data_IF_242842481106
#
_entry.id   IF_242842481106
#
_cell.length_a   1.000
_cell.length_b   1.000
_cell.length_c   1.000
_cell.angle_alpha   90.00
_cell.angle_beta   90.00
_cell.angle_gamma   90.00
#
_symmetry.space_group_name_H-M   'P 1'
#
loop_
_entity.id
_entity.type
_entity.pdbx_description
1 polymer ?
#
# COMPACT_ATOMS: atom_id res chain seq x y z
N UNK A 1 19.24 -6.37 -9.26
CA UNK A 1 18.81 -7.60 -8.58
C UNK A 1 18.66 -8.80 -10.04
N UNK A 2 19.99 -9.43 -9.78
CA UNK A 2 19.51 -10.62 -10.46
C UNK A 2 19.03 -12.01 -9.58
N UNK A 3 18.45 -12.56 -10.80
CA UNK A 3 17.15 -13.87 -10.64
C UNK A 3 18.09 -14.70 -11.23
N UNK A 4 17.83 -15.72 -10.86
CA UNK A 4 18.64 -17.25 -11.06
C UNK A 4 17.77 -17.74 -12.00
N UNK A 5 18.23 -18.49 -12.76
CA UNK A 5 16.95 -19.09 -14.22
C UNK A 5 16.89 -20.31 -13.77
N UNK A 6 15.43 -21.17 -13.67
CA UNK A 6 14.97 -22.55 -13.29
C UNK A 6 13.71 -22.57 -14.63
N UNK A 7 13.79 -23.41 -15.33
CA UNK A 7 13.19 -24.47 -16.41
C UNK A 7 11.74 -24.83 -15.74
N UNK A 8 10.75 -24.74 -16.45
CA UNK A 8 8.99 -25.16 -15.95
C UNK A 8 8.35 -25.90 -17.29
N UNK A 9 8.41 -27.29 -16.89
CA UNK A 9 7.58 -28.11 -17.70
C UNK A 9 5.87 -28.33 -17.61
N UNK A 10 5.66 -27.95 -18.47
CA UNK A 10 4.05 -27.91 -18.71
C UNK A 10 3.24 -27.01 -17.34
N UNK A 11 2.37 -26.40 -18.00
CA UNK A 11 1.73 -25.20 -17.04
C UNK A 11 0.22 -25.50 -17.46
N UNK A 12 -0.38 -26.84 -16.51
CA UNK A 12 -1.34 -26.89 -16.35
C UNK A 12 -2.28 -25.92 -15.24
N UNK A 13 -3.05 -25.34 -15.55
CA UNK A 13 -4.28 -24.74 -14.58
C UNK A 13 -3.69 -24.24 -12.99
N UNK A 14 -2.80 -23.80 -12.66
CA UNK A 14 -2.64 -23.65 -11.50
C UNK A 14 -1.78 -21.98 -11.37
N UNK A 15 -2.75 -21.03 -11.45
CA UNK A 15 -2.30 -19.87 -11.55
C UNK A 15 -0.77 -19.53 -11.61
N UNK A 16 -0.46 -19.00 -12.59
CA UNK A 16 1.18 -19.19 -12.64
C UNK A 16 1.53 -17.61 -11.72
N UNK A 17 0.72 -16.66 -11.78
CA UNK A 17 1.14 -15.29 -11.54
C UNK A 17 0.80 -15.60 -9.95
N UNK A 18 0.25 -16.83 -9.27
CA UNK A 18 0.15 -17.27 -8.10
C UNK A 18 1.73 -18.11 -7.39
N UNK A 19 2.57 -18.45 -8.38
CA UNK A 19 3.38 -19.15 -8.55
C UNK A 19 4.75 -18.33 -8.63
N UNK A 20 4.75 -17.01 -8.79
CA UNK A 20 5.48 -15.79 -8.63
C UNK A 20 5.38 -15.14 -7.69
N UNK A 21 3.91 -14.95 -7.14
CA UNK A 21 4.00 -14.67 -5.88
C UNK A 21 4.40 -15.48 -4.61
N UNK A 22 4.21 -17.28 -4.65
CA UNK A 22 5.25 -17.64 -3.75
C UNK A 22 6.37 -17.53 -4.03
N UNK A 23 7.04 -17.75 -5.09
CA UNK A 23 8.27 -17.88 -5.14
C UNK A 23 9.05 -16.38 -4.96
N UNK A 24 8.64 -15.70 -5.91
CA UNK A 24 9.61 -14.03 -6.34
C UNK A 24 10.01 -13.11 -4.91
N UNK A 25 8.30 -12.75 -4.77
CA UNK A 25 7.91 -12.23 -3.88
C UNK A 25 8.43 -12.47 -1.97
N UNK A 26 8.86 -13.71 -2.39
CA UNK A 26 9.05 -14.74 -0.96
C UNK A 26 10.47 -14.10 -0.53
N UNK A 27 11.10 -14.08 -2.06
CA UNK A 27 12.91 -14.12 -2.38
C UNK A 27 13.72 -12.81 -2.01
N UNK A 28 12.56 -12.09 -2.66
CA UNK A 28 12.94 -10.58 -2.13
C UNK A 28 12.62 -10.25 -0.99
N UNK A 29 13.84 -9.22 -0.41
CA UNK A 29 13.86 -8.41 1.05
C UNK A 29 12.89 -7.45 1.29
N UNK A 30 12.16 -7.56 0.80
CA UNK A 30 10.38 -7.15 0.86
C UNK A 30 10.19 -6.65 2.12
N UNK A 31 9.69 -5.39 2.56
CA UNK A 31 8.95 -5.43 3.92
C UNK A 31 7.97 -6.31 4.13
N UNK A 32 7.09 -6.68 4.87
CA UNK A 32 5.94 -7.14 5.16
C UNK A 32 4.69 -6.60 4.69
N UNK A 33 4.55 -5.34 4.60
CA UNK A 33 3.82 -4.30 3.66
C UNK A 33 3.58 -4.33 2.34
N UNK A 34 5.09 -4.12 1.88
CA UNK A 34 4.75 -4.13 0.35
C UNK A 34 4.35 -5.90 -0.33
N UNK A 35 4.97 -6.73 0.68
CA UNK A 35 4.58 -8.02 0.53
C UNK A 35 2.78 -8.12 -0.08
N UNK A 36 2.43 -7.76 1.24
CA UNK A 36 1.01 -8.31 1.45
C UNK A 36 0.76 -6.95 -0.10
N UNK A 37 1.06 -5.95 -0.03
CA UNK A 37 0.65 -4.83 -1.65
C UNK A 37 0.60 -5.62 -2.22
N UNK A 38 2.19 -6.10 -3.26
CA UNK A 38 1.47 -7.00 -3.84
C UNK A 38 1.27 -7.88 -4.28
N UNK A 39 0.61 -8.67 -3.31
CA UNK A 39 -0.28 -9.90 -3.37
C UNK A 39 -1.85 -9.50 -3.41
N UNK A 40 -2.05 -7.99 -3.11
CA UNK A 40 -3.73 -7.44 -2.54
C UNK A 40 -3.75 -7.40 -4.73
N UNK A 41 -2.38 -6.44 -5.45
CA UNK A 41 -2.52 -6.22 -6.87
C UNK A 41 -2.59 -7.38 -7.88
N UNK A 42 -2.05 -8.35 -6.81
CA UNK A 42 -2.20 -9.96 -7.73
C UNK A 42 -3.50 -10.41 -8.29
N UNK A 43 -4.26 -10.41 -6.69
CA UNK A 43 -5.24 -11.21 -6.46
C UNK A 43 -6.57 -10.59 -7.18
N UNK A 44 -6.62 -9.03 -6.63
CA UNK A 44 -7.52 -8.06 -6.63
C UNK A 44 -7.50 -7.42 -8.23
N UNK A 45 -6.72 -7.85 -9.06
CA UNK A 45 -6.60 -6.62 -10.11
C UNK A 45 -5.91 -7.40 -11.44
N UNK A 46 -4.85 -8.30 -11.57
CA UNK A 46 -3.77 -8.98 -12.34
C UNK A 46 -4.56 -10.32 -12.84
N UNK A 47 -4.60 -10.92 -11.49
CA UNK A 47 -5.53 -12.12 -11.71
C UNK A 47 -6.61 -12.66 -12.75
N UNK A 48 -7.74 -11.74 -11.93
CA UNK A 48 -9.04 -11.70 -12.72
C UNK A 48 -9.50 -10.72 -13.91
N UNK A 49 -8.55 -10.52 -14.89
CA UNK A 49 -8.02 -10.02 -15.52
C UNK A 49 -7.32 -11.37 -17.02
N UNK A 50 -6.27 -11.59 -16.08
CA UNK A 50 -5.07 -12.81 -17.30
C UNK A 50 -5.68 -13.93 -16.76
N UNK A 51 -6.79 -14.30 -15.77
CA UNK A 51 -7.02 -15.68 -15.58
C UNK A 51 -7.59 -16.51 -16.87
N UNK A 52 -8.09 -16.25 -18.00
CA UNK A 52 -8.26 -16.80 -19.33
C UNK A 52 -7.06 -16.83 -19.96
N UNK A 53 -6.06 -16.14 -19.94
CA UNK A 53 -4.62 -16.00 -20.81
C UNK A 53 -4.09 -17.21 -20.47
N UNK A 54 -3.47 -17.84 -21.77
CA UNK A 54 -1.59 -18.62 -21.04
C UNK A 54 -0.93 -17.08 -21.40
N UNK A 55 0.28 -17.58 -20.82
CA UNK A 55 0.93 -16.62 -20.37
C UNK A 55 1.69 -16.48 -22.08
N UNK A 56 2.23 -17.90 -22.59
CA UNK A 56 3.13 -17.05 -23.77
C UNK A 56 2.20 -16.70 -24.83
N UNK A 57 0.92 -16.43 -24.34
CA UNK A 57 -0.06 -15.56 -25.52
C UNK A 57 -0.35 -14.65 -25.23
N UNK A 58 0.15 -13.82 -23.88
CA UNK A 58 -0.05 -12.45 -23.32
C UNK A 58 0.46 -11.82 -24.47
N UNK A 59 0.23 -10.33 -24.99
CA UNK A 59 0.54 -9.55 -26.25
C UNK A 59 0.37 -8.11 -25.34
N UNK A 60 1.41 -7.23 -26.17
CA UNK A 60 0.98 -5.73 -25.74
C UNK A 60 -0.41 -5.12 -25.55
N UNK A 61 -1.11 -5.80 -26.39
CA UNK A 61 -2.63 -5.13 -26.68
C UNK A 61 -3.52 -5.52 -25.37
N UNK A 62 -2.90 -7.08 -24.82
CA UNK A 62 -3.59 -7.39 -23.69
C UNK A 62 -3.35 -6.58 -22.23
N UNK A 63 -2.31 -5.77 -22.22
CA UNK A 63 -1.81 -4.94 -21.21
C UNK A 63 -2.72 -3.57 -21.62
N UNK A 64 -2.53 -3.40 -22.61
CA UNK A 64 -3.73 -2.19 -22.98
C UNK A 64 -5.12 -2.43 -22.67
N UNK A 65 -5.36 -3.55 -22.96
CA UNK A 65 -6.99 -3.44 -22.22
C UNK A 65 -7.06 -3.72 -20.64
N UNK A 66 -6.09 -4.47 -20.03
CA UNK A 66 -6.39 -4.44 -18.74
C UNK A 66 -6.05 -2.80 -18.48
N UNK A 67 -5.05 -1.91 -18.84
CA UNK A 67 -5.33 -0.88 -18.47
C UNK A 67 -6.62 -0.06 -18.78
N UNK A 68 -6.90 -0.38 -19.59
CA UNK A 68 -8.37 0.57 -19.86
C UNK A 68 -9.63 -0.24 -19.12
N UNK A 69 -9.66 -1.40 -18.69
CA UNK A 69 -10.49 -2.19 -17.87
C UNK A 69 -10.20 -1.88 -16.77
N UNK A 70 -8.83 -1.36 -15.85
CA UNK A 70 -8.85 -0.48 -14.73
C UNK A 70 -9.41 0.93 -14.28
N UNK A 71 -9.33 1.61 -15.76
CA UNK A 71 -9.68 3.12 -15.77
C UNK A 71 -11.31 3.01 -15.72
N UNK A 72 -11.54 2.16 -16.57
CA UNK A 72 -13.55 2.32 -16.51
C UNK A 72 -13.27 1.13 -14.85
N UNK A 73 -12.98 0.66 -14.69
CA UNK A 73 -13.78 0.00 -12.87
C UNK A 73 -13.74 1.64 -11.92
N UNK A 74 -12.97 2.71 -12.46
CA UNK A 74 -13.00 3.70 -11.40
C UNK A 74 -11.08 3.96 -10.46
N UNK A 75 -10.25 2.76 -10.82
CA UNK A 75 -9.28 2.71 -10.48
C UNK A 75 -8.41 4.02 -10.40
N UNK A 76 -7.89 4.51 -9.71
CA UNK A 76 -6.75 5.99 -9.92
C UNK A 76 -5.13 5.84 -10.35
N UNK A 77 -5.29 6.64 -11.18
CA UNK A 77 -4.41 6.59 -12.07
C UNK A 77 -3.08 6.52 -11.37
N UNK A 78 -2.41 6.83 -9.60
CA UNK A 78 -1.56 6.61 -8.87
C UNK A 78 -1.94 4.74 -8.75
N UNK A 79 -2.79 4.43 -8.70
CA UNK A 79 -3.32 2.59 -8.25
C UNK A 79 -2.68 2.29 -9.67
N UNK A 80 -3.52 1.99 -10.63
CA UNK A 80 -3.05 1.86 -12.12
C UNK A 80 -1.46 1.90 -12.26
N UNK A 81 -0.62 2.60 -12.65
CA UNK A 81 0.86 2.87 -12.50
C UNK A 81 1.43 1.63 -11.42
N UNK A 82 1.16 2.00 -10.01
CA UNK A 82 1.79 0.91 -9.08
C UNK A 82 1.38 -0.77 -9.57
N UNK A 83 0.19 -1.20 -9.83
CA UNK A 83 0.01 -2.23 -10.76
C UNK A 83 0.92 -2.55 -12.15
N UNK A 84 0.48 -1.69 -12.95
CA UNK A 84 1.59 -1.83 -14.15
C UNK A 84 2.70 -1.64 -13.78
N UNK A 85 3.20 -1.69 -12.97
CA UNK A 85 4.71 -1.36 -12.55
C UNK A 85 5.02 -2.80 -12.14
N UNK A 86 4.16 -3.40 -11.36
CA UNK A 86 4.25 -5.07 -10.65
C UNK A 86 4.13 -5.93 -11.89
N UNK A 87 3.04 -5.67 -12.52
CA UNK A 87 2.60 -6.69 -13.54
C UNK A 87 4.11 -6.75 -14.90
N UNK A 88 5.12 -5.08 -15.01
CA UNK A 88 6.07 -5.35 -16.08
C UNK A 88 7.13 -6.40 -15.47
N UNK A 89 7.30 -5.94 -14.13
CA UNK A 89 8.18 -6.90 -13.16
C UNK A 89 7.92 -8.63 -13.65
N UNK A 90 6.67 -8.95 -13.79
CA UNK A 90 6.34 -10.33 -13.77
C UNK A 90 6.48 -10.40 -15.15
N UNK A 91 6.15 -9.96 -16.15
CA UNK A 91 6.46 -9.88 -17.64
C UNK A 91 7.72 -10.39 -18.00
N UNK A 92 8.69 -9.19 -17.75
CA UNK A 92 10.03 -9.30 -17.78
C UNK A 92 10.77 -10.35 -16.77
N UNK A 93 9.81 -10.89 -15.91
CA UNK A 93 10.45 -12.33 -15.33
C UNK A 93 10.59 -13.24 -16.66
N UNK A 94 9.25 -13.70 -16.50
CA UNK A 94 9.08 -14.99 -17.88
C UNK A 94 9.39 -14.73 -19.60
N UNK A 95 9.71 -13.79 -19.44
CA UNK A 95 10.49 -13.34 -20.36
C UNK A 95 12.06 -13.50 -20.54
N UNK A 96 12.40 -13.54 -19.62
CA UNK A 96 13.88 -14.26 -19.03
C UNK A 96 13.91 -15.72 -19.25
N UNK A 97 12.95 -16.40 -19.02
CA UNK A 97 12.52 -17.74 -18.86
C UNK A 97 12.10 -18.03 -20.35
N UNK A 98 12.19 -17.27 -21.01
CA UNK A 98 11.84 -17.72 -22.44
C UNK A 98 10.27 -17.92 -22.84
N UNK A 99 9.58 -17.40 -21.58
CA UNK A 99 7.94 -17.89 -21.81
C UNK A 99 6.94 -16.97 -22.67
N UNK A 100 7.49 -15.63 -22.03
CA UNK A 100 6.65 -14.55 -22.37
C UNK A 100 7.71 -14.20 -23.57
N UNK A 101 6.98 -13.92 -24.84
CA UNK A 101 7.75 -13.41 -26.15
C UNK A 101 8.83 -12.05 -25.81
N UNK A 102 9.39 -11.40 -25.76
CA UNK A 102 10.46 -9.98 -25.76
C UNK A 102 9.67 -8.99 -26.41
N UNK A 103 9.00 -9.23 -27.68
CA UNK A 103 8.17 -7.87 -28.03
C UNK A 103 7.24 -7.61 -27.24
N UNK A 104 6.33 -8.38 -26.01
CA UNK A 104 5.63 -8.01 -24.85
C UNK A 104 5.97 -6.83 -23.95
N UNK A 105 6.61 -5.44 -24.73
CA UNK A 105 7.18 -4.89 -23.76
C UNK A 105 6.45 -3.70 -23.50
N UNK A 106 6.32 -2.85 -22.72
CA UNK A 106 5.52 -1.63 -22.28
C UNK A 106 6.11 -0.68 -21.00
N UNK A 107 5.42 0.34 -21.85
CA UNK A 107 6.14 1.19 -20.66
C UNK A 107 4.99 1.81 -19.88
N UNK A 108 5.30 2.16 -18.61
CA UNK A 108 4.77 2.91 -17.30
C UNK A 108 5.01 3.95 -17.21
N UNK A 109 4.28 4.73 -18.31
CA UNK A 109 3.82 6.31 -17.97
C UNK A 109 4.26 6.70 -17.04
N UNK A 110 5.26 8.11 -16.88
CA UNK A 110 5.13 8.67 -15.24
C UNK A 110 3.51 9.63 -15.60
N UNK A 111 3.09 9.34 -14.41
CA UNK A 111 1.76 10.54 -13.99
C UNK A 111 2.26 11.71 -13.52
N UNK A 112 2.53 12.85 -14.44
CA UNK A 112 2.94 14.10 -13.98
C UNK A 112 2.24 14.93 -13.03
N UNK A 113 0.71 14.75 -12.81
CA UNK A 113 0.14 15.42 -12.06
C UNK A 113 -0.42 14.75 -11.23
N UNK A 114 0.30 13.59 -9.95
CA UNK A 114 -0.23 13.27 -8.53
C UNK A 114 -0.34 14.02 -7.83
N UNK A 115 -1.55 14.38 -7.70
CA UNK A 115 -1.65 15.56 -6.19
C UNK A 115 -1.37 14.78 -4.80
N UNK A 116 -0.83 15.79 -4.24
CA UNK A 116 -0.03 15.43 -3.48
C UNK A 116 -1.16 15.82 -2.18
N UNK A 117 -1.55 14.80 -1.18
CA UNK A 117 -2.43 15.12 -0.17
C UNK A 117 -1.57 15.99 1.03
N UNK A 118 -2.53 17.28 1.19
CA UNK A 118 -2.19 18.21 1.87
C UNK A 118 -2.01 18.16 3.35
N UNK A 119 -0.93 18.21 4.28
CA UNK A 119 -1.10 18.28 5.69
C UNK A 119 -1.71 18.77 6.24
N UNK A 120 -2.61 18.55 6.64
CA UNK A 120 -3.27 19.23 7.71
C UNK A 120 -2.63 19.48 9.14
N UNK A 121 -2.43 20.42 9.37
CA UNK A 121 -2.16 20.95 10.72
C UNK A 121 -3.07 21.32 11.77
N UNK A 122 -2.92 20.80 12.78
CA UNK A 122 -4.47 21.43 13.73
C UNK A 122 -4.14 22.41 14.41
N UNK A 123 -4.98 23.45 14.26
CA UNK A 123 -5.37 24.48 15.17
C UNK A 123 -4.96 24.14 16.92
N UNK A 124 -4.50 25.04 17.82
CA UNK A 124 -4.62 25.10 19.15
C UNK A 124 -6.00 24.26 19.95
N UNK A 125 -7.31 25.21 19.43
CA UNK A 125 -8.57 24.88 19.82
C UNK A 125 -8.92 23.19 19.44
N UNK A 126 -8.63 23.00 18.08
CA UNK A 126 -8.94 21.51 17.56
C UNK A 126 -7.66 20.53 18.62
N UNK A 127 -6.78 20.70 18.81
CA UNK A 127 -5.76 19.85 19.30
C UNK A 127 -6.24 19.92 20.81
N UNK A 128 -6.67 20.95 21.50
CA UNK A 128 -7.52 20.99 22.84
C UNK A 128 -8.57 20.09 23.22
N UNK A 129 -9.45 20.10 21.94
CA UNK A 129 -10.50 19.24 21.50
C UNK A 129 -9.94 17.91 21.39
N UNK A 130 -8.57 17.35 20.83
CA UNK A 130 -8.70 16.00 20.61
C UNK A 130 -8.18 15.35 21.80
N UNK A 131 -7.54 16.14 22.98
CA UNK A 131 -6.92 16.06 24.17
C UNK A 131 -7.83 15.34 25.16
N UNK A 132 -9.04 16.54 24.77
CA UNK A 132 -10.47 16.26 25.79
C UNK A 132 -11.24 14.69 25.51
N UNK A 133 -10.96 14.57 24.38
CA UNK A 133 -12.11 13.20 23.84
C UNK A 133 -11.27 12.35 23.91
N UNK A 134 -10.22 12.47 23.64
CA UNK A 134 -8.84 11.23 24.32
C UNK A 134 -8.57 10.71 25.26
N UNK A 135 -8.88 11.92 26.48
CA UNK A 135 -8.56 11.85 27.93
C UNK A 135 -10.06 10.73 28.61
N UNK A 136 -10.85 11.46 27.56
CA UNK A 136 -12.63 10.53 28.03
C UNK A 136 -12.94 9.48 27.41
N UNK A 137 -12.70 8.97 25.80
CA UNK A 137 -13.09 7.72 25.53
C UNK A 137 -11.78 7.21 25.15
N UNK A 138 -10.40 7.32 25.22
CA UNK A 138 -9.51 6.42 24.65
C UNK A 138 -8.33 7.05 25.54
N UNK A 139 -7.84 6.49 26.84
CA UNK A 139 -6.85 7.50 27.90
C UNK A 139 -5.75 6.23 27.14
N UNK A 140 -6.17 5.75 26.79
CA UNK A 140 -4.36 4.91 25.95
C UNK A 140 -4.15 5.28 25.13
N UNK A 141 -4.48 6.15 24.14
CA UNK A 141 -4.27 7.10 22.75
C UNK A 141 -3.50 8.23 23.31
N UNK A 142 -3.77 8.73 24.36
CA UNK A 142 -3.23 10.12 24.89
C UNK A 142 -1.62 10.26 25.25
N UNK A 143 -0.62 9.23 25.95
CA UNK A 143 0.75 9.30 25.67
C UNK A 143 0.81 8.91 23.99
N UNK A 144 0.46 8.39 23.37
CA UNK A 144 1.06 7.76 22.17
C UNK A 144 0.79 9.00 21.38
N UNK A 145 -0.21 9.89 21.12
CA UNK A 145 -0.25 10.90 20.14
C UNK A 145 0.54 12.20 21.55
N UNK A 146 0.91 12.34 22.20
CA UNK A 146 1.55 13.22 22.95
C UNK A 146 3.36 12.96 22.64
N UNK A 147 3.32 10.93 22.60
CA UNK A 147 5.01 10.67 22.17
C UNK A 147 4.95 11.73 20.47
N UNK A 148 4.11 11.26 19.35
CA UNK A 148 4.07 11.70 17.94
C UNK A 148 4.33 13.03 17.97
N UNK A 149 3.54 13.63 18.88
CA UNK A 149 3.80 15.43 18.77
C UNK A 149 5.23 16.00 19.07
N UNK A 150 5.88 15.24 20.26
CA UNK A 150 7.19 15.92 20.65
C UNK A 150 8.35 14.91 19.59
N UNK A 151 8.44 14.17 19.55
CA UNK A 151 9.25 13.39 19.03
C UNK A 151 9.30 13.83 17.51
N UNK A 152 8.12 13.99 16.95
CA UNK A 152 7.99 14.25 15.92
C UNK A 152 8.35 12.68 14.82
N UNK A 153 7.76 11.63 14.97
CA UNK A 153 8.14 10.38 14.76
C UNK A 153 6.37 10.14 14.15
N UNK A 154 6.91 9.04 13.30
CA UNK A 154 5.62 8.35 12.65
C UNK A 154 5.01 7.23 14.12
N UNK A 155 3.85 6.98 13.90
CA UNK A 155 3.17 6.25 15.00
C UNK A 155 3.86 4.63 14.71
N UNK A 156 4.34 4.42 13.90
CA UNK A 156 5.26 2.78 13.72
C UNK A 156 6.24 2.94 14.47
N UNK A 157 7.20 4.19 14.30
CA UNK A 157 8.16 4.10 14.99
C UNK A 157 8.59 4.10 16.81
N UNK A 158 7.24 4.81 17.45
CA UNK A 158 6.95 5.15 18.47
C UNK A 158 6.63 4.03 19.28
N UNK A 159 5.95 2.90 18.22
CA UNK A 159 5.36 1.84 18.97
C UNK A 159 6.63 0.30 19.22
N UNK A 160 6.53 0.32 20.61
CA UNK A 160 7.67 -1.24 20.71
C UNK A 160 6.76 -2.56 20.84
N UNK A 161 7.42 -3.63 21.05
CA UNK A 161 7.12 -5.21 20.97
C UNK A 161 7.41 -5.76 19.49
N UNK A 162 7.04 -6.94 19.37
CA UNK A 162 7.17 -7.84 18.34
C UNK A 162 6.68 -7.17 17.10
N UNK A 163 6.30 -7.69 15.80
CA UNK A 163 6.29 -6.99 14.78
C UNK A 163 4.36 -7.70 14.77
N UNK A 164 4.27 -8.58 15.30
CA UNK A 164 2.77 -9.19 15.18
C UNK A 164 1.97 -8.19 16.16
N UNK A 165 2.57 -8.08 17.52
CA UNK A 165 1.74 -7.03 18.60
C UNK A 165 1.63 -5.63 18.08
N UNK A 166 2.61 -5.31 17.18
CA UNK A 166 2.92 -3.79 16.18
C UNK A 166 1.57 -3.72 15.68
N UNK A 167 1.46 -4.68 14.32
CA UNK A 167 0.16 -4.65 14.07
C UNK A 167 -0.97 -4.82 14.41
N UNK A 168 -1.16 -5.80 15.21
CA UNK A 168 -2.71 -5.52 16.12
C UNK A 168 -3.04 -4.05 17.01
N UNK A 169 -1.88 -3.67 17.63
CA UNK A 169 -1.97 -2.31 18.01
C UNK A 169 -2.31 -1.37 16.75
N UNK A 170 -1.63 -1.64 15.66
CA UNK A 170 -1.74 -0.24 14.79
C UNK A 170 -3.16 -0.35 14.27
N UNK A 171 -3.78 -1.40 14.01
CA UNK A 171 -5.20 -1.37 13.83
C UNK A 171 -6.55 -0.86 14.72
N UNK A 172 -6.10 -1.18 16.61
CA UNK A 172 -7.00 -0.82 17.09
C UNK A 172 -6.70 0.92 16.66
N UNK A 173 -5.70 1.11 17.03
CA UNK A 173 -5.22 2.72 16.86
C UNK A 173 -6.04 3.62 15.73
N UNK A 174 -6.31 2.85 14.81
CA UNK A 174 -6.28 3.44 13.93
C UNK A 174 -7.95 3.41 13.33
N UNK A 175 -8.96 2.25 14.02
CA UNK A 175 -9.89 2.10 14.27
C UNK A 175 -10.78 3.33 15.54
N UNK A 176 -9.85 3.51 16.22
CA UNK A 176 -10.26 3.84 17.27
C UNK A 176 -9.82 5.69 17.16
N UNK A 177 -9.10 6.02 16.31
CA UNK A 177 -8.24 7.21 15.96
C UNK A 177 -9.64 7.49 14.67
N UNK A 178 -10.29 6.71 14.04
CA UNK A 178 -11.15 6.95 13.38
C UNK A 178 -12.63 7.28 14.06
N UNK A 179 -12.73 7.12 14.92
CA UNK A 179 -14.28 7.54 15.79
C UNK A 179 -13.78 8.75 16.25
N UNK A 180 -12.45 9.22 16.69
CA UNK A 180 -12.41 10.69 17.29
C UNK A 180 -12.46 11.21 16.12
N UNK A 181 -11.59 11.14 15.19
CA UNK A 181 -11.82 12.53 13.93
C UNK A 181 -13.07 12.44 13.72
N UNK A 182 -14.00 11.05 13.30
CA UNK A 182 -15.49 11.94 13.34
C UNK A 182 -16.20 12.87 14.02
N UNK A 183 -15.54 12.51 15.10
CA UNK A 183 -16.63 13.15 16.27
C UNK A 183 -15.77 14.67 16.34
N UNK A 184 -15.15 14.93 15.78
CA UNK A 184 -14.34 16.25 15.84
C UNK A 184 -14.21 17.12 14.33
N UNK A 185 -14.84 16.36 13.14
CA UNK A 185 -15.16 16.90 11.61
C UNK A 185 -13.96 16.82 11.53
N UNK A 186 -12.72 15.86 11.64
CA UNK A 186 -11.74 15.61 11.10
C UNK A 186 -11.52 14.58 9.62
N UNK A 187 -12.76 14.87 8.73
CA UNK A 187 -12.79 13.72 7.83
C UNK A 187 -11.41 12.94 7.00
N UNK A 188 -10.26 14.40 6.53
CA UNK A 188 -9.57 13.69 5.51
C UNK A 188 -8.14 13.87 6.75
N UNK A 189 -8.19 14.24 7.87
CA UNK A 189 -7.17 14.18 9.02
C UNK A 189 -6.50 12.53 9.24
N UNK A 190 -5.26 12.01 8.90
CA UNK A 190 -4.76 11.25 9.46
C UNK A 190 -3.58 11.14 10.41
N UNK A 191 -3.78 10.20 11.52
CA UNK A 191 -3.20 10.16 12.81
C UNK A 191 -1.67 10.13 12.83
N UNK A 192 -0.65 10.22 11.54
CA UNK A 192 0.54 10.53 11.63
C UNK A 192 0.72 11.88 11.78
N UNK A 193 -0.24 12.56 10.93
CA UNK A 193 -0.48 14.59 10.64
C UNK A 193 0.01 15.26 11.81
N UNK A 194 -0.44 14.57 13.19
CA UNK A 194 0.05 15.02 14.48
C UNK A 194 1.18 14.87 14.78
N UNK A 195 2.39 14.73 13.91
CA UNK A 195 3.84 14.90 13.90
C UNK A 195 4.23 16.10 13.98
N UNK A 196 3.32 16.46 12.73
CA UNK A 196 3.24 18.26 12.54
C UNK A 196 2.72 19.14 13.30
N UNK A 197 2.16 18.96 14.33
CA UNK A 197 1.42 19.80 15.21
C UNK A 197 2.29 20.47 16.04
N UNK A 198 2.39 21.45 16.57
CA UNK A 198 2.86 22.13 17.50
C UNK A 198 2.63 21.70 18.84
N UNK A 199 3.33 21.96 19.94
CA UNK A 199 2.71 21.24 21.09
C UNK A 199 2.74 22.58 22.31
N UNK A 200 1.49 22.05 22.43
CA UNK A 200 0.54 23.05 23.20
C UNK A 200 0.98 23.74 24.35
N UNK A 201 1.54 24.97 24.36
CA UNK A 201 2.26 25.66 25.54
C UNK A 201 1.70 25.69 26.63
N UNK A 202 0.80 25.43 26.87
CA UNK A 202 0.13 25.18 27.76
C UNK A 202 -0.21 24.06 28.30
N UNK A 203 0.68 23.79 29.80
CA UNK A 203 0.46 22.51 30.72
C UNK A 203 -0.90 22.04 30.42
N UNK A 204 -1.28 20.43 30.15
CA UNK A 204 -2.26 19.85 30.85
C UNK A 204 -2.49 20.13 32.16
#
# INVERSE_FOLDING_TARGET
>A
MVFLHYHYPNLGHNNIFDKFQNREIKICKLSSWSKKTYKSFINSQILPFFRKYKLKDITIQDIEQFKLSMNENGITERRIKNVLTLLNQIIKHFQKEGIIDKTCCFEVKRVKNISKREVQILSNKQLKQLFRVLKNCYPYLLPLVEKMIITKQPLNSILTGDENKKEIMKRRIRKDFYKVKQQLGLENYIINDLRFCQKCANKL
#
